data_IF_197273558722
#
_entry.id   IF_197273558722
#
_cell.length_a   1.000
_cell.length_b   1.000
_cell.length_c   1.000
_cell.angle_alpha   90.00
_cell.angle_beta   90.00
_cell.angle_gamma   90.00
#
_symmetry.space_group_name_H-M   'P 1'
#
loop_
_entity.id
_entity.type
_entity.pdbx_description
1 polymer ?
#
# COMPACT_ATOMS: atom_id res chain seq x y z
N UNK A 1 53.21 41.43 59.35
CA UNK A 1 53.10 42.02 58.70
C UNK A 1 51.96 40.91 57.36
N UNK A 2 50.05 40.76 58.01
CA UNK A 2 49.85 39.48 57.12
C UNK A 2 48.97 40.33 55.96
N UNK A 3 49.04 39.52 55.01
CA UNK A 3 48.53 40.49 53.91
C UNK A 3 46.72 39.65 53.75
N UNK A 4 45.81 39.83 53.93
CA UNK A 4 44.45 39.50 53.42
C UNK A 4 44.05 39.46 51.81
N UNK A 5 44.01 38.50 51.62
CA UNK A 5 43.39 37.62 50.41
C UNK A 5 41.87 38.21 50.35
N UNK A 6 42.03 39.18 49.53
CA UNK A 6 40.67 39.39 48.98
C UNK A 6 40.37 38.54 48.09
N UNK A 7 39.44 37.36 48.22
CA UNK A 7 39.04 36.46 47.41
C UNK A 7 37.68 37.30 46.82
N UNK A 8 37.84 37.39 44.93
CA UNK A 8 36.75 37.68 44.38
C UNK A 8 35.38 36.94 44.46
N UNK A 9 35.03 36.75 45.15
CA UNK A 9 33.28 35.60 45.45
C UNK A 9 32.43 36.52 43.89
N UNK A 10 32.50 37.69 43.77
CA UNK A 10 31.74 38.10 42.76
C UNK A 10 31.86 37.32 41.18
N UNK A 11 32.90 36.84 40.90
CA UNK A 11 33.02 36.31 39.53
C UNK A 11 32.52 34.76 39.28
N UNK A 12 32.89 34.48 40.02
CA UNK A 12 32.39 32.51 40.51
C UNK A 12 30.87 32.92 40.39
N UNK A 13 30.03 33.50 40.49
CA UNK A 13 28.57 33.51 40.47
C UNK A 13 28.36 34.05 39.44
N UNK A 14 28.95 34.90 38.42
CA UNK A 14 28.86 35.44 36.90
C UNK A 14 29.30 34.36 36.22
N UNK A 15 30.43 33.56 36.45
CA UNK A 15 30.67 32.77 35.72
C UNK A 15 29.78 31.37 35.29
N UNK A 16 28.94 31.08 36.74
CA UNK A 16 27.85 29.82 37.08
C UNK A 16 26.72 30.54 36.26
N UNK A 17 26.38 32.05 36.53
CA UNK A 17 25.22 32.21 36.23
C UNK A 17 25.18 32.23 34.16
N UNK A 18 26.70 32.74 33.69
CA UNK A 18 26.87 32.48 32.38
C UNK A 18 26.64 30.81 31.78
N UNK A 19 27.33 29.99 32.79
CA UNK A 19 27.26 28.26 31.97
C UNK A 19 25.64 28.10 32.22
N UNK A 20 24.88 28.04 33.42
CA UNK A 20 23.59 27.94 33.28
C UNK A 20 22.60 28.34 32.17
N UNK A 21 23.17 29.96 31.73
CA UNK A 21 22.46 30.05 30.99
C UNK A 21 22.64 29.32 28.97
N UNK A 22 24.00 29.25 28.94
CA UNK A 22 24.43 28.69 27.86
C UNK A 22 24.22 26.74 27.55
N UNK A 23 23.40 26.50 28.95
CA UNK A 23 23.25 25.10 28.62
C UNK A 23 21.55 25.19 28.44
N UNK A 24 20.86 26.10 28.99
CA UNK A 24 18.97 26.64 28.71
C UNK A 24 19.04 26.69 27.34
N UNK A 25 19.81 27.74 26.98
CA UNK A 25 20.10 27.84 25.12
C UNK A 25 20.48 26.95 24.39
N UNK A 26 21.15 25.72 24.60
CA UNK A 26 21.78 24.42 24.11
C UNK A 26 20.79 23.50 24.07
N UNK A 27 19.58 23.50 25.36
CA UNK A 27 18.97 22.53 25.73
C UNK A 27 17.74 23.35 24.81
N UNK A 28 17.47 24.45 24.26
CA UNK A 28 16.28 25.19 24.23
C UNK A 28 16.79 24.78 22.43
N UNK A 29 17.48 25.16 21.97
CA UNK A 29 17.81 25.01 20.66
C UNK A 29 18.13 23.47 20.38
N UNK A 30 18.35 22.64 21.12
CA UNK A 30 18.25 20.84 20.54
C UNK A 30 16.69 20.23 20.51
N UNK A 31 15.58 21.46 21.55
CA UNK A 31 14.71 20.68 21.88
C UNK A 31 13.67 21.15 20.23
N UNK A 32 13.89 22.22 19.63
CA UNK A 32 13.55 23.45 18.82
C UNK A 32 14.33 22.61 17.66
N UNK A 33 15.57 21.98 17.26
CA UNK A 33 15.51 21.34 16.14
C UNK A 33 14.95 20.44 15.42
N UNK A 34 15.03 19.51 17.36
CA UNK A 34 14.57 17.93 17.03
C UNK A 34 12.64 18.34 16.81
N UNK A 35 11.95 19.13 17.05
CA UNK A 35 10.81 19.74 16.38
C UNK A 35 10.78 19.86 15.17
N UNK A 36 11.40 20.37 14.63
CA UNK A 36 11.36 21.17 12.92
C UNK A 36 11.48 19.72 12.08
N UNK A 37 12.92 19.32 12.38
CA UNK A 37 13.01 17.63 12.60
C UNK A 37 11.73 16.63 12.05
N UNK A 38 11.36 16.29 13.05
CA UNK A 38 10.02 15.95 12.72
C UNK A 38 9.17 16.38 12.05
N UNK A 39 8.76 17.36 12.02
CA UNK A 39 7.62 18.15 11.16
C UNK A 39 8.08 18.05 9.54
N UNK A 40 9.38 18.15 9.55
CA UNK A 40 9.96 17.41 7.80
C UNK A 40 9.96 16.17 7.84
N UNK A 41 10.10 15.15 8.59
CA UNK A 41 10.06 14.42 8.49
C UNK A 41 8.21 13.71 8.19
N UNK A 42 7.47 14.11 8.53
CA UNK A 42 6.13 13.82 8.57
C UNK A 42 5.70 14.69 7.46
N UNK A 43 6.10 15.71 7.45
CA UNK A 43 5.45 16.61 6.17
C UNK A 43 6.01 15.32 4.80
N UNK A 44 7.02 14.78 5.00
CA UNK A 44 7.55 14.18 3.66
C UNK A 44 7.23 12.33 3.32
N UNK A 45 6.50 12.11 4.60
CA UNK A 45 5.97 11.00 4.88
C UNK A 45 4.36 11.41 4.38
N UNK A 46 4.07 12.31 4.29
CA UNK A 46 2.48 12.17 4.14
C UNK A 46 2.12 12.93 2.56
N UNK A 47 3.25 13.45 1.96
CA UNK A 47 3.81 13.43 0.65
C UNK A 47 3.61 12.36 -0.39
N UNK A 48 4.57 11.69 0.24
CA UNK A 48 4.77 10.04 -0.18
C UNK A 48 3.76 9.16 -0.50
N UNK A 49 2.92 9.39 0.70
CA UNK A 49 1.33 9.09 0.98
C UNK A 49 0.53 9.57 -0.33
N UNK A 50 0.24 10.39 -0.27
CA UNK A 50 -0.43 11.21 -0.87
C UNK A 50 -0.13 10.67 -2.44
N UNK A 51 1.20 11.00 -3.03
CA UNK A 51 1.65 10.89 -4.25
C UNK A 51 1.99 9.17 -4.83
N UNK A 52 1.56 7.96 -4.08
CA UNK A 52 1.52 6.99 -3.94
C UNK A 52 -0.09 6.62 -4.70
N UNK A 53 -1.20 7.37 -3.35
CA UNK A 53 -2.55 6.99 -3.56
C UNK A 53 -2.56 7.99 -5.07
N UNK A 54 -2.20 8.68 -5.42
CA UNK A 54 -2.57 9.84 -6.63
C UNK A 54 -1.92 8.67 -8.03
N UNK A 55 -0.40 8.01 -7.90
CA UNK A 55 0.02 6.60 -8.93
C UNK A 55 -1.32 5.70 -8.73
N UNK A 56 -1.92 5.37 -8.32
CA UNK A 56 -2.68 4.13 -8.25
C UNK A 56 -3.95 4.54 -8.52
N UNK A 57 -4.46 5.30 -8.19
CA UNK A 57 -6.00 6.46 -8.95
C UNK A 57 -5.55 6.26 -10.67
N UNK A 58 -4.53 7.03 -10.96
CA UNK A 58 -4.09 7.09 -12.01
C UNK A 58 -3.63 6.06 -13.22
N UNK A 59 -3.33 4.75 -12.33
CA UNK A 59 -3.11 3.44 -12.74
C UNK A 59 -4.56 3.52 -13.14
N UNK A 60 -5.39 2.81 -11.90
CA UNK A 60 -7.03 2.56 -12.54
C UNK A 60 -7.85 3.40 -13.78
N UNK A 61 -7.95 4.79 -13.41
CA UNK A 61 -8.28 5.25 -14.49
C UNK A 61 -7.59 5.52 -15.89
N UNK A 62 -6.22 4.89 -16.08
CA UNK A 62 -5.60 4.56 -17.18
C UNK A 62 -6.13 3.22 -18.00
N UNK A 63 -6.53 1.85 -17.28
CA UNK A 63 -7.30 0.83 -17.51
C UNK A 63 -8.92 1.24 -18.27
N UNK A 64 -9.49 2.55 -17.67
CA UNK A 64 -10.69 2.81 -18.31
C UNK A 64 -10.61 3.59 -19.04
N UNK A 65 -9.79 4.49 -19.69
CA UNK A 65 -9.80 5.20 -20.76
C UNK A 65 -9.29 4.78 -21.75
N UNK A 66 -8.32 3.89 -21.89
CA UNK A 66 -7.50 3.57 -22.48
C UNK A 66 -8.48 2.09 -23.93
N UNK A 67 -8.42 2.57 -25.68
CA UNK A 67 -9.40 1.96 -26.27
C UNK A 67 -9.21 0.52 -26.46
N UNK A 68 -8.25 -0.17 -25.70
CA UNK A 68 -8.20 -1.72 -26.23
C UNK A 68 -8.56 -2.72 -24.81
N UNK A 69 -8.80 -1.55 -23.73
CA UNK A 69 -9.60 -2.17 -22.90
C UNK A 69 -10.76 -3.36 -23.31
N UNK A 70 -10.38 -4.47 -22.38
CA UNK A 70 -11.76 -5.35 -22.50
C UNK A 70 -12.17 -5.52 -21.14
N UNK A 71 -13.51 -5.21 -20.67
CA UNK A 71 -13.91 -5.35 -19.48
C UNK A 71 -14.95 -6.86 -19.67
N UNK A 72 -14.93 -7.28 -18.47
CA UNK A 72 -15.47 -8.44 -18.46
C UNK A 72 -16.52 -8.48 -17.03
N UNK A 73 -17.66 -8.69 -16.87
CA UNK A 73 -18.34 -9.00 -15.35
C UNK A 73 -18.34 -10.20 -15.21
N UNK A 74 -18.56 -9.97 -13.91
CA UNK A 74 -18.09 -11.14 -13.11
C UNK A 74 -19.54 -11.57 -11.62
N UNK A 75 -20.05 -12.05 -11.89
CA UNK A 75 -21.30 -12.32 -10.28
C UNK A 75 -22.45 -12.99 -11.07
N UNK A 76 -23.03 -13.91 -9.90
CA UNK A 76 -24.18 -14.65 -10.24
C UNK A 76 -25.55 -13.90 -9.60
N UNK A 77 -26.54 -13.99 -10.25
CA UNK A 77 -28.30 -13.05 -9.80
C UNK A 77 -28.37 -13.80 -7.99
N UNK A 78 -27.54 -14.51 -7.60
CA UNK A 78 -27.82 -14.97 -5.78
C UNK A 78 -27.74 -13.64 -5.06
N UNK A 79 -28.22 -14.24 -3.87
CA UNK A 79 -28.44 -13.20 -3.32
C UNK A 79 -27.62 -12.28 -2.15
N UNK A 80 -26.07 -12.19 -2.81
CA UNK A 80 -25.14 -11.99 -2.62
C UNK A 80 -23.61 -12.44 -2.51
N UNK A 81 -23.47 -12.85 -4.12
CA UNK A 81 -22.18 -13.04 -3.93
C UNK A 81 -21.25 -12.05 -4.58
N UNK A 82 -19.97 -12.66 -4.78
CA UNK A 82 -18.98 -11.91 -4.90
C UNK A 82 -19.10 -11.13 -6.69
N UNK A 83 -19.20 -10.29 -6.82
CA UNK A 83 -19.20 -9.49 -7.98
C UNK A 83 -18.39 -8.11 -8.35
N UNK A 84 -18.25 -8.00 -9.85
CA UNK A 84 -17.74 -6.54 -10.51
C UNK A 84 -16.90 -7.17 -11.34
N UNK A 85 -15.86 -6.06 -11.99
CA UNK A 85 -15.25 -6.21 -12.98
C UNK A 85 -14.00 -6.46 -13.32
N UNK A 86 -13.54 -7.37 -14.23
CA UNK A 86 -12.46 -7.13 -14.70
C UNK A 86 -11.48 -6.59 -15.99
N UNK A 87 -11.13 -5.84 -15.76
CA UNK A 87 -10.60 -5.20 -17.21
C UNK A 87 -8.79 -5.50 -17.99
N UNK A 88 -8.65 -6.15 -18.96
CA UNK A 88 -8.22 -6.84 -19.69
C UNK A 88 -6.98 -5.68 -20.71
N UNK A 89 -5.79 -4.98 -20.39
CA UNK A 89 -5.11 -4.65 -21.30
C UNK A 89 -4.27 -5.11 -21.96
N UNK A 90 -3.55 -5.11 -23.42
CA UNK A 90 -2.90 -5.83 -24.00
C UNK A 90 -1.12 -5.58 -23.03
N UNK A 91 -0.94 -4.21 -22.83
CA UNK A 91 0.36 -3.34 -22.39
C UNK A 91 0.41 -2.99 -21.18
N UNK A 92 -1.32 -3.02 -20.31
CA UNK A 92 -0.99 -2.26 -19.28
C UNK A 92 -1.23 -3.65 -18.07
N UNK A 93 -1.90 -5.08 -18.37
CA UNK A 93 -2.24 -6.07 -17.73
C UNK A 93 -3.80 -6.39 -17.50
N UNK A 94 -4.04 -6.23 -16.09
CA UNK A 94 -5.18 -6.91 -15.56
C UNK A 94 -4.94 -6.09 -14.58
N UNK A 95 -6.78 -4.91 -14.50
CA UNK A 95 -7.25 -4.24 -13.10
C UNK A 95 -8.73 -5.40 -12.86
N UNK A 96 -8.35 -5.87 -11.83
CA UNK A 96 -9.80 -6.38 -10.94
C UNK A 96 -10.42 -5.32 -9.93
N UNK A 97 -12.25 -5.35 -10.06
CA UNK A 97 -12.37 -4.30 -8.86
C UNK A 97 -13.50 -5.26 -9.17
N UNK A 98 -13.56 -5.38 -7.63
CA UNK A 98 -14.67 -6.48 -6.52
C UNK A 98 -15.59 -5.90 -5.38
N UNK A 99 -16.68 -6.58 -5.14
CA UNK A 99 -17.52 -6.27 -4.02
C UNK A 99 -18.14 -7.73 -3.53
N UNK A 100 -18.47 -7.57 -2.13
CA UNK A 100 -19.57 -8.32 -1.75
C UNK A 100 -18.19 -9.75 -2.00
N UNK A 101 -16.71 -9.66 -1.47
CA UNK A 101 -15.64 -10.17 -1.08
C UNK A 101 -16.09 -10.73 0.50
N UNK A 102 -16.09 -12.06 0.49
CA UNK A 102 -16.29 -12.69 2.23
C UNK A 102 -15.24 -12.56 3.14
N UNK A 103 -15.55 -12.42 4.08
CA UNK A 103 -14.20 -12.21 5.19
C UNK A 103 -13.09 -13.02 5.13
N UNK A 104 -11.95 -12.79 5.36
CA UNK A 104 -10.89 -13.10 5.67
C UNK A 104 -10.46 -13.25 6.81
N UNK A 105 -9.91 -14.83 7.38
CA UNK A 105 -9.03 -14.63 8.40
C UNK A 105 -7.44 -14.26 8.07
N UNK A 106 -6.92 -13.70 9.40
CA UNK A 106 -5.36 -13.01 9.15
C UNK A 106 -4.32 -14.25 8.80
N UNK A 107 -4.97 -15.66 8.27
CA UNK A 107 -3.85 -16.65 8.05
C UNK A 107 -4.19 -16.91 6.60
N UNK A 108 -5.67 -16.16 5.94
CA UNK A 108 -5.90 -16.19 4.58
C UNK A 108 -5.87 -15.22 3.35
N UNK A 109 -5.55 -14.98 2.36
CA UNK A 109 -5.75 -14.09 1.55
C UNK A 109 -6.49 -14.40 0.15
N UNK A 110 -6.66 -13.51 -0.48
CA UNK A 110 -6.98 -13.37 -1.81
C UNK A 110 -6.04 -14.09 -2.66
N UNK A 111 -6.33 -14.42 -4.13
CA UNK A 111 -5.48 -14.57 -5.25
C UNK A 111 -5.71 -15.05 -5.90
N UNK A 112 -5.39 -13.94 -7.06
CA UNK A 112 -5.67 -13.91 -8.46
C UNK A 112 -4.95 -14.86 -9.55
N UNK A 113 -5.26 -15.47 -10.08
CA UNK A 113 -5.19 -16.07 -11.56
C UNK A 113 -5.10 -15.79 -12.83
N UNK A 114 -4.30 -15.92 -13.62
CA UNK A 114 -4.44 -15.49 -15.29
C UNK A 114 -4.56 -17.34 -15.55
N UNK A 115 -5.79 -17.81 -16.33
CA UNK A 115 -6.03 -18.76 -16.78
C UNK A 115 -5.82 -18.89 -18.31
N UNK A 116 -4.91 -19.82 -18.76
CA UNK A 116 -4.35 -19.88 -19.99
C UNK A 116 -5.68 -20.70 -20.68
N UNK A 117 -5.39 -20.17 -22.60
CA UNK A 117 -5.99 -20.94 -23.39
C UNK A 117 -5.90 -22.08 -23.52
N UNK A 118 -6.60 -23.04 -23.70
CA UNK A 118 -5.97 -24.21 -24.15
C UNK A 118 -5.82 -25.33 -22.78
N UNK A 119 -6.18 -25.40 -21.77
CA UNK A 119 -6.17 -25.51 -20.22
C UNK A 119 -4.86 -25.69 -19.71
N UNK A 120 -3.98 -25.13 -19.86
CA UNK A 120 -2.75 -24.90 -19.24
C UNK A 120 -3.03 -24.29 -17.70
N UNK A 121 -1.61 -24.64 -16.86
CA UNK A 121 -2.48 -24.26 -15.35
C UNK A 121 -2.11 -23.69 -15.24
N UNK A 122 -3.11 -22.56 -14.22
CA UNK A 122 -3.33 -21.38 -13.59
C UNK A 122 -2.27 -20.44 -13.12
N UNK A 123 -1.45 -19.54 -13.90
CA UNK A 123 -0.32 -18.72 -13.16
C UNK A 123 -0.56 -17.56 -12.17
N UNK A 124 -0.24 -17.68 -11.13
CA UNK A 124 0.08 -16.98 -9.91
C UNK A 124 -0.54 -15.32 -10.74
N UNK A 125 -1.26 -14.49 -10.04
CA UNK A 125 -1.33 -13.06 -10.82
C UNK A 125 -1.60 -12.02 -9.69
N UNK A 126 -0.97 -12.45 -8.15
CA UNK A 126 -0.86 -11.57 -6.75
C UNK A 126 -1.90 -11.98 -6.11
N UNK A 127 -1.39 -11.36 -4.86
CA UNK A 127 -2.16 -11.53 -3.57
C UNK A 127 -2.53 -10.22 -3.73
N UNK A 128 -4.26 -10.25 -2.48
CA UNK A 128 -4.81 -9.01 -2.19
C UNK A 128 -5.76 -8.90 -1.21
N UNK A 129 -6.06 -8.35 -0.42
CA UNK A 129 -6.89 -8.30 0.47
C UNK A 129 -8.32 -7.68 0.08
N UNK A 130 -8.86 -7.52 0.88
CA UNK A 130 -10.66 -6.70 1.00
C UNK A 130 -10.38 -5.78 2.22
N UNK A 131 -11.30 -5.12 1.34
CA UNK A 131 -11.57 -4.02 2.76
C UNK A 131 -12.93 -4.58 3.83
N UNK A 132 -13.01 -3.92 4.80
CA UNK A 132 -14.33 -4.24 5.91
C UNK A 132 -15.47 -4.32 5.13
N UNK A 133 -15.24 -3.85 4.28
CA UNK A 133 -16.66 -3.46 3.62
C UNK A 133 -16.74 -4.73 2.50
N UNK A 134 -16.04 -5.59 1.83
CA UNK A 134 -15.98 -6.56 0.77
C UNK A 134 -15.04 -6.11 -0.65
N UNK A 135 -15.22 -4.97 -0.37
CA UNK A 135 -14.35 -4.44 -1.31
C UNK A 135 -12.75 -4.75 -1.86
N UNK A 136 -12.28 -5.27 -3.05
CA UNK A 136 -11.35 -5.14 -3.48
C UNK A 136 -10.69 -4.27 -4.97
N UNK A 137 -9.81 -3.80 -4.92
CA UNK A 137 -8.85 -3.53 -6.29
C UNK A 137 -7.29 -4.08 -6.15
N UNK A 138 -7.46 -4.55 -7.63
CA UNK A 138 -6.01 -5.60 -7.21
C UNK A 138 -5.67 -5.44 -8.95
N UNK A 139 -4.36 -5.45 -9.10
CA UNK A 139 -3.75 -5.38 -10.26
C UNK A 139 -2.83 -6.20 -10.80
N UNK A 140 -2.48 -6.01 -11.78
CA UNK A 140 -1.28 -7.10 -12.59
C UNK A 140 -0.35 -6.19 -13.38
N UNK A 141 0.75 -5.45 -13.23
CA UNK A 141 0.89 -4.27 -14.28
C UNK A 141 1.93 -5.10 -14.96
N UNK A 142 1.92 -5.34 -15.49
CA UNK A 142 2.57 -6.39 -16.86
C UNK A 142 1.77 -6.90 -18.03
N UNK A 143 2.39 -6.75 -18.97
CA UNK A 143 1.89 -6.98 -20.34
C UNK A 143 1.16 -8.01 -20.24
N UNK A 144 0.05 -8.66 -20.77
CA UNK A 144 -0.65 -10.12 -21.00
C UNK A 144 -1.02 -10.05 -22.47
N UNK A 145 -0.67 -11.34 -23.45
CA UNK A 145 -1.41 -11.81 -24.23
C UNK A 145 -2.19 -12.33 -24.13
N UNK A 146 -3.46 -11.13 -24.65
CA UNK A 146 -5.02 -11.66 -24.85
C UNK A 146 -4.82 -12.94 -25.58
N UNK A 147 -4.41 -12.96 -26.69
CA UNK A 147 -4.45 -14.26 -27.44
C UNK A 147 -4.52 -15.68 -26.59
N UNK A 148 -3.85 -15.71 -25.63
CA UNK A 148 -3.33 -16.71 -25.19
C UNK A 148 -3.83 -16.63 -23.35
N UNK A 149 -4.66 -15.63 -22.91
CA UNK A 149 -5.33 -15.77 -21.65
C UNK A 149 -7.13 -16.15 -22.07
N UNK A 150 -7.93 -16.96 -21.26
CA UNK A 150 -8.82 -17.66 -21.50
C UNK A 150 -9.77 -16.42 -20.24
N UNK A 151 -8.75 -15.65 -19.28
CA UNK A 151 -9.97 -15.30 -18.29
C UNK A 151 -8.78 -15.24 -17.03
N UNK A 152 -9.70 -14.75 -15.71
CA UNK A 152 -9.10 -14.70 -14.68
C UNK A 152 -10.13 -15.71 -13.61
N UNK A 153 -9.16 -16.27 -12.78
CA UNK A 153 -9.53 -16.85 -11.32
C UNK A 153 -9.67 -15.96 -10.03
N UNK A 154 -10.33 -16.39 -9.59
CA UNK A 154 -9.82 -15.47 -7.94
C UNK A 154 -10.23 -16.69 -6.68
N UNK A 155 -8.94 -16.96 -6.03
CA UNK A 155 -9.41 -17.88 -4.84
C UNK A 155 -8.95 -18.08 -3.33
N UNK A 156 -9.62 -18.37 -2.34
CA UNK A 156 -9.03 -18.10 -1.27
C UNK A 156 -7.75 -18.94 -0.58
N UNK A 157 -6.61 -18.43 -0.54
CA UNK A 157 -5.31 -18.92 0.38
C UNK A 157 -4.91 -18.83 1.22
N UNK A 158 -3.71 -19.54 1.63
CA UNK A 158 -3.00 -19.27 2.83
C UNK A 158 -2.73 -17.66 2.82
N UNK A 159 -2.05 -17.07 3.76
CA UNK A 159 -1.21 -15.88 3.77
C UNK A 159 0.04 -15.61 3.02
N UNK A 160 0.50 -16.62 2.53
CA UNK A 160 2.05 -16.65 1.85
C UNK A 160 1.97 -17.09 0.29
N UNK A 161 0.07 -16.98 -0.14
CA UNK A 161 0.00 -17.56 -1.18
C UNK A 161 -0.58 -19.17 -1.67
N UNK A 162 -0.29 -19.66 -2.89
CA UNK A 162 -0.34 -20.87 -3.47
C UNK A 162 0.33 -21.10 -4.73
N UNK A 163 1.26 -22.00 -5.08
CA UNK A 163 1.78 -22.66 -6.70
C UNK A 163 0.74 -22.90 -7.82
N UNK A 164 -0.56 -23.66 -6.92
CA UNK A 164 -1.44 -24.23 -7.63
C UNK A 164 -3.34 -23.52 -6.70
N UNK A 165 -4.25 -23.50 -7.89
CA UNK A 165 -5.31 -22.00 -7.07
C UNK A 165 -6.17 -23.66 -5.56
N UNK A 166 -6.24 -22.94 -4.94
CA UNK A 166 -6.95 -24.24 -3.53
C UNK A 166 -8.57 -23.81 -4.26
N UNK A 167 -9.40 -24.87 -4.25
CA UNK A 167 -10.74 -25.14 -4.67
C UNK A 167 -11.47 -25.02 -3.62
N UNK A 168 -12.51 -24.27 -3.34
CA UNK A 168 -13.61 -23.74 -4.11
C UNK A 168 -12.87 -22.47 -5.28
N UNK A 169 -12.74 -22.40 -6.32
CA UNK A 169 -12.50 -20.97 -7.23
C UNK A 169 -13.79 -20.33 -6.40
N UNK A 170 -13.43 -18.82 -5.75
CA UNK A 170 -14.87 -18.16 -5.70
C UNK A 170 -15.68 -17.30 -6.36
N UNK A 171 -14.46 -16.91 -7.83
CA UNK A 171 -15.29 -16.58 -9.28
C UNK A 171 -14.11 -16.93 -9.90
N UNK A 172 -14.61 -17.22 -11.06
CA UNK A 172 -13.91 -16.55 -12.58
C UNK A 172 -14.44 -15.63 -13.36
N UNK A 173 -13.59 -14.97 -14.15
CA UNK A 173 -14.19 -13.82 -15.21
C UNK A 173 -13.43 -14.38 -16.62
N UNK A 174 -14.48 -14.93 -17.61
CA UNK A 174 -13.52 -15.32 -18.71
C UNK A 174 -13.69 -14.48 -19.99
N UNK A 175 -12.34 -13.99 -21.01
CA UNK A 175 -12.32 -12.97 -22.52
C UNK A 175 -13.67 -13.66 -23.01
N UNK A 176 -14.37 -13.48 -23.60
CA UNK A 176 -15.00 -13.94 -24.92
C UNK A 176 -14.32 -13.61 -25.87
#
# INVERSE_FOLDING_TARGET
MGAVGVQPMGWTWFAAACAAAMLMLALWFNVVSGERGRQLAQARQSLSESEAERERLQAVFRFLEEPETRQVNFGSPQTQPPRGNVYFHPRLGVLLIAANLPPLTPAQTYEMWILPKGGGAPQPAGLFQSTAAGSAVHTLPQAVNLSEVAGVAVTVEPAAGSQTPTLPILFAAQIG
#
